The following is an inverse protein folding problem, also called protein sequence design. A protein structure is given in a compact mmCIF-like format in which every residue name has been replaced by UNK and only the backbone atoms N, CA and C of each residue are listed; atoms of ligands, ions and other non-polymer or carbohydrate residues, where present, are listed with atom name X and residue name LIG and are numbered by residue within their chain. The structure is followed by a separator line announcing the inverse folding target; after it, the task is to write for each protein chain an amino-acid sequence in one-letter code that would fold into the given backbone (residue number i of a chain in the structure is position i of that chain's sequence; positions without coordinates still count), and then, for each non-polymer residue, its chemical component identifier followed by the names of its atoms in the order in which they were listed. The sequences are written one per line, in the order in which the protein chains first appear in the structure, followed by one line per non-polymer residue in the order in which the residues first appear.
data_IF_233333018310
#
_entry.id   IF_233333018310
#
_cell.length_a   1.000
_cell.length_b   1.000
_cell.length_c   1.000
_cell.angle_alpha   90.00
_cell.angle_beta   90.00
_cell.angle_gamma   90.00
#
_symmetry.space_group_name_H-M   'P 1'
#
loop_
_entity.id
_entity.type
_entity.pdbx_description
1 polymer ?
#
# COMPACT_ATOMS: atom_id res chain seq x y z
N UNK A 1 7.24 -23.82 17.51
CA UNK A 1 7.67 -22.87 16.52
C UNK A 1 7.83 -21.92 17.33
N UNK A 2 8.51 -21.17 16.76
CA UNK A 2 8.82 -19.41 17.36
C UNK A 2 7.81 -18.47 17.45
N UNK A 3 7.59 -17.65 18.28
CA UNK A 3 6.12 -16.69 17.52
C UNK A 3 7.03 -15.72 16.70
N UNK A 4 7.98 -15.70 16.24
CA UNK A 4 8.27 -14.73 15.12
C UNK A 4 8.46 -15.80 13.66
N UNK A 5 8.30 -17.17 13.33
CA UNK A 5 7.89 -17.88 11.94
C UNK A 5 6.56 -17.79 12.08
N UNK A 6 5.56 -17.73 13.17
CA UNK A 6 4.13 -17.61 13.15
C UNK A 6 3.66 -16.94 12.58
N UNK A 7 4.37 -15.26 13.56
CA UNK A 7 3.55 -13.81 12.96
C UNK A 7 4.24 -13.68 11.23
N UNK A 8 5.27 -14.37 10.99
CA UNK A 8 5.31 -14.14 9.37
C UNK A 8 4.80 -14.93 8.31
N UNK A 9 4.41 -16.22 8.74
CA UNK A 9 3.86 -17.48 7.84
C UNK A 9 2.45 -17.14 7.66
N UNK A 10 1.71 -16.90 8.97
CA UNK A 10 0.20 -16.69 9.17
C UNK A 10 -0.43 -15.49 7.86
N UNK A 11 0.27 -14.91 8.27
CA UNK A 11 -0.61 -13.62 7.12
C UNK A 11 -0.32 -14.16 5.57
N UNK A 12 0.29 -15.12 5.41
CA UNK A 12 0.39 -15.29 4.05
C UNK A 12 -0.60 -16.03 3.75
N UNK A 13 -0.80 -17.37 4.31
CA UNK A 13 -1.65 -18.51 4.35
C UNK A 13 -2.56 -18.78 4.90
N UNK A 14 -2.60 -18.98 6.42
CA UNK A 14 -3.64 -19.18 7.31
C UNK A 14 -4.31 -17.57 7.37
N UNK A 15 -3.70 -16.15 7.40
CA UNK A 15 -4.75 -15.37 7.89
C UNK A 15 -4.50 -14.26 7.47
N UNK A 16 -5.17 -14.08 5.55
CA UNK A 16 -4.15 -13.54 4.71
C UNK A 16 -5.28 -12.03 4.78
N UNK A 17 -4.28 -10.82 4.70
CA UNK A 17 -5.42 -9.58 5.26
C UNK A 17 -6.17 -9.20 3.89
N UNK A 18 -5.74 -9.43 2.75
CA UNK A 18 -7.09 -9.11 1.90
C UNK A 18 -7.61 -10.39 1.67
N UNK A 19 -7.59 -11.81 1.39
CA UNK A 19 -8.46 -12.98 1.53
C UNK A 19 -9.45 -12.83 2.60
N UNK A 20 -8.74 -13.03 4.08
CA UNK A 20 -9.92 -13.30 5.53
C UNK A 20 -10.28 -12.08 6.00
N UNK A 21 -9.47 -10.84 5.79
CA UNK A 21 -9.53 -10.09 6.75
C UNK A 21 -10.41 -8.65 6.16
N UNK A 22 -10.15 -8.98 4.69
CA UNK A 22 -10.77 -7.61 3.80
C UNK A 22 -10.62 -6.60 3.78
N UNK A 23 -9.15 -6.60 4.27
CA UNK A 23 -8.20 -5.02 4.59
C UNK A 23 -8.00 -4.78 2.94
N UNK A 24 -7.91 -3.52 3.10
CA UNK A 24 -7.38 -2.76 1.97
C UNK A 24 -7.82 -3.39 0.15
N UNK A 25 -8.90 -3.59 0.25
CA UNK A 25 -9.26 -3.53 -1.17
C UNK A 25 -9.50 -2.13 -1.81
N UNK A 26 -9.86 -1.02 -1.30
CA UNK A 26 -10.00 0.22 -2.04
C UNK A 26 -8.59 0.41 -2.55
N UNK A 27 -7.57 0.20 -2.01
CA UNK A 27 -6.08 -0.16 -2.62
C UNK A 27 -5.63 -0.55 -3.56
N UNK A 28 -6.41 -1.92 -3.52
CA UNK A 28 -6.01 -3.33 -4.47
C UNK A 28 -6.87 -2.58 -5.97
N UNK A 29 -7.78 -2.10 -5.52
CA UNK A 29 -8.51 -1.72 -7.09
C UNK A 29 -8.37 -0.98 -7.59
N UNK A 30 -7.33 -0.23 -6.53
CA UNK A 30 -6.69 1.45 -7.17
C UNK A 30 -5.91 1.36 -8.17
N UNK A 31 -4.98 0.39 -7.80
CA UNK A 31 -3.53 0.32 -7.97
C UNK A 31 -3.42 -0.62 -8.66
N UNK A 32 -4.05 -2.09 -9.36
CA UNK A 32 -4.02 -3.45 -9.88
C UNK A 32 -4.61 -2.67 -11.47
N UNK A 33 -4.68 -1.55 -12.14
CA UNK A 33 -4.60 -1.18 -13.16
C UNK A 33 -3.49 -1.65 -14.51
N UNK A 34 -2.49 -1.25 -13.17
CA UNK A 34 -0.95 -1.01 -14.44
C UNK A 34 0.47 -2.21 -13.42
N UNK A 35 0.74 -3.33 -13.81
CA UNK A 35 1.54 -4.22 -13.19
C UNK A 35 2.79 -3.37 -12.72
N UNK A 36 3.62 -2.49 -13.57
CA UNK A 36 4.73 -1.75 -12.72
C UNK A 36 4.13 -0.94 -11.59
N UNK A 37 3.21 0.04 -11.81
CA UNK A 37 2.73 0.22 -10.59
C UNK A 37 2.15 -0.25 -9.37
N UNK A 38 1.72 -1.26 -10.00
CA UNK A 38 1.46 -1.90 -8.39
C UNK A 38 2.62 -2.62 -7.64
N UNK A 39 3.76 -2.99 -8.66
CA UNK A 39 4.83 -3.56 -8.02
C UNK A 39 5.46 -2.57 -6.88
N UNK A 40 5.86 -1.45 -7.39
CA UNK A 40 6.10 -0.46 -6.71
C UNK A 40 5.12 0.06 -5.89
N UNK A 41 4.07 0.06 -5.45
CA UNK A 41 2.98 0.09 -3.97
C UNK A 41 3.33 -0.96 -3.60
N UNK A 42 3.63 -2.72 -4.25
CA UNK A 42 3.52 -3.51 -2.82
C UNK A 42 5.24 -3.42 -2.46
N UNK A 43 6.21 -2.45 -2.81
CA UNK A 43 7.22 -2.49 -2.32
C UNK A 43 7.21 -1.54 -1.20
N UNK A 44 6.57 -0.18 -1.24
CA UNK A 44 6.30 0.85 -1.21
C UNK A 44 5.29 0.40 0.72
N UNK A 45 4.41 -0.09 0.48
CA UNK A 45 3.33 -0.20 1.33
C UNK A 45 3.80 -1.36 2.13
N UNK A 46 4.70 -2.21 1.56
CA UNK A 46 5.33 -3.51 2.35
C UNK A 46 6.55 -2.52 4.04
N UNK A 47 7.02 -1.81 3.23
CA UNK A 47 8.10 -0.77 3.72
C UNK A 47 7.33 0.06 5.05
N UNK A 48 6.64 0.78 4.44
CA UNK A 48 5.32 1.41 5.21
C UNK A 48 4.89 0.81 6.49
N UNK A 49 4.20 -0.50 6.54
CA UNK A 49 3.41 -0.81 7.20
C UNK A 49 4.67 -1.75 8.05
N UNK A 50 5.81 -2.07 7.69
CA UNK A 50 6.79 -2.59 8.75
C UNK A 50 7.34 -1.26 9.63
N UNK A 51 7.74 -0.35 9.20
CA UNK A 51 8.26 0.64 9.74
C UNK A 51 7.17 1.30 10.83
N UNK A 52 6.00 1.22 10.14
CA UNK A 52 5.06 1.70 11.27
C UNK A 52 4.22 1.13 12.35
N UNK A 53 4.82 -0.08 12.03
CA UNK A 53 4.39 -0.92 13.13
C UNK A 53 5.30 -1.19 14.54
N UNK A 54 6.50 -0.85 13.51
CA UNK A 54 8.07 -0.57 14.68
C UNK A 54 7.45 0.70 15.31
N UNK A 55 7.30 1.67 15.12
CA UNK A 55 7.48 3.06 15.39
C UNK A 55 6.14 3.29 16.38
N UNK A 56 5.17 2.51 16.12
CA UNK A 56 3.78 2.61 17.57
C UNK A 56 3.89 1.80 17.81
N UNK A 57 4.56 0.64 17.67
CA UNK A 57 5.38 -0.24 19.16
C UNK A 57 6.41 0.36 19.87
N UNK A 58 7.45 1.13 19.12
CA UNK A 58 8.04 1.58 20.38
C UNK A 58 7.53 2.80 20.87
N UNK A 59 6.41 3.64 20.87
CA UNK A 59 5.95 4.73 21.53
C UNK A 59 4.71 4.35 22.51
N UNK A 60 3.98 3.06 21.98
CA UNK A 60 2.85 2.18 22.77
C UNK A 60 2.65 3.32 24.23
N UNK A 61 3.87 2.88 24.89
CA UNK A 61 3.96 3.33 26.22
C UNK A 61 3.81 4.51 27.08
N UNK A 62 3.75 5.85 25.75
CA UNK A 62 3.66 6.92 25.77
C UNK A 62 2.51 7.23 25.77
N UNK A 63 1.54 7.00 24.77
CA UNK A 63 0.37 7.32 24.26
C UNK A 63 -0.91 6.79 25.28
N UNK A 64 -2.03 8.03 25.72
CA UNK A 64 -3.23 7.97 26.15
C UNK A 64 -4.05 7.34 25.29
N UNK A 65 -5.24 6.51 26.00
CA UNK A 65 -6.52 6.01 25.03
C UNK A 65 -6.74 6.59 24.44
N UNK A 66 -7.14 8.25 24.86
CA UNK A 66 -8.16 8.60 23.98
C UNK A 66 -7.51 9.56 22.97
N UNK A 67 -6.25 9.55 22.58
CA UNK A 67 -5.35 10.29 21.15
C UNK A 67 -4.65 9.15 20.15
N UNK A 68 -4.99 7.88 20.19
CA UNK A 68 -3.96 6.88 20.26
C UNK A 68 -4.00 6.81 18.75
N UNK A 69 -4.97 6.98 17.95
CA UNK A 69 -6.05 6.91 16.54
C UNK A 69 -5.05 7.88 15.66
N UNK A 70 -5.02 8.98 16.47
CA UNK A 70 -4.74 10.57 15.89
C UNK A 70 -2.99 10.71 16.09
N UNK A 71 -2.33 9.63 16.58
CA UNK A 71 -0.33 9.40 16.80
C UNK A 71 -0.34 8.72 15.66
N UNK A 72 -1.43 7.44 15.71
CA UNK A 72 -0.73 6.36 14.92
C UNK A 72 -0.94 6.79 13.21
N UNK A 73 -1.96 7.71 13.05
CA UNK A 73 -2.48 8.42 12.06
C UNK A 73 -1.36 9.43 11.41
N UNK A 74 -0.86 10.11 12.52
CA UNK A 74 0.66 11.33 12.21
C UNK A 74 1.79 10.81 12.02
N UNK A 75 1.91 9.08 12.73
CA UNK A 75 2.82 8.41 12.32
C UNK A 75 3.14 7.85 11.35
N UNK A 76 2.20 7.56 10.57
CA UNK A 76 2.04 6.70 9.28
C UNK A 76 2.01 7.82 8.23
N UNK A 77 1.44 8.81 8.20
CA UNK A 77 1.59 10.14 7.13
C UNK A 77 3.10 10.56 7.33
N UNK A 78 3.64 10.90 8.21
CA UNK A 78 5.20 10.56 7.97
C UNK A 78 5.79 10.14 7.16
N UNK A 79 5.99 8.82 7.85
CA UNK A 79 6.48 7.42 6.79
C UNK A 79 6.31 7.66 5.38
N UNK A 80 5.00 7.68 5.06
CA UNK A 80 4.56 7.58 4.29
C UNK A 80 5.05 8.83 2.94
N UNK A 81 5.22 10.17 3.71
CA UNK A 81 5.80 11.24 3.08
C UNK A 81 7.24 11.18 2.71
N UNK A 82 8.63 10.53 3.83
CA UNK A 82 9.67 9.90 3.57
C UNK A 82 9.39 9.11 2.43
N UNK A 83 8.83 8.11 2.59
CA UNK A 83 8.85 7.24 1.51
C UNK A 83 8.45 7.50 -0.17
N UNK A 84 7.66 8.76 0.10
CA UNK A 84 7.27 9.38 -1.55
C UNK A 84 8.76 10.39 -1.61
N UNK A 85 8.88 10.81 -1.06
CA UNK A 85 10.29 11.75 -1.00
C UNK A 85 11.79 10.98 -1.86
N UNK A 86 11.42 9.67 -1.15
CA UNK A 86 12.62 8.84 -1.60
C UNK A 86 12.22 8.40 -3.15
N UNK A 87 11.02 7.93 -3.38
CA UNK A 87 10.62 7.51 -4.72
C UNK A 87 11.06 8.53 -6.02
N UNK A 88 10.34 9.92 -5.34
CA UNK A 88 10.72 11.05 -6.05
C UNK A 88 12.54 11.43 -6.41
N UNK A 89 13.24 10.73 -5.70
CA UNK A 89 14.86 11.11 -6.30
C UNK A 89 15.28 9.76 -6.93
N UNK A 90 14.69 8.83 -6.69
CA UNK A 90 15.18 7.62 -7.42
C UNK A 90 14.23 7.73 -9.46
N UNK A 91 13.02 7.69 -9.11
CA UNK A 91 11.92 7.88 -10.28
C UNK A 91 11.11 8.47 -10.42
N UNK A 92 11.43 9.99 -11.32
CA UNK A 92 9.97 11.09 -11.08
C UNK A 92 9.10 10.95 -12.38
N UNK A 93 8.92 10.17 -13.08
CA UNK A 93 7.68 9.65 -13.58
C UNK A 93 6.52 8.48 -12.85
N UNK A 94 7.25 8.05 -12.00
CA UNK A 94 6.61 7.03 -11.29
C UNK A 94 6.02 7.89 -10.29
N UNK A 95 7.01 8.57 -9.57
CA UNK A 95 6.22 9.37 -8.37
C UNK A 95 4.87 9.81 -8.94
N UNK A 96 5.14 11.09 -10.06
CA UNK A 96 3.77 11.93 -10.15
C UNK A 96 2.48 10.99 -10.19
N UNK A 97 2.75 9.81 -10.73
CA UNK A 97 1.62 8.86 -10.84
C UNK A 97 1.05 8.26 -9.31
N UNK A 98 2.24 7.86 -8.46
CA UNK A 98 1.89 7.34 -7.52
C UNK A 98 1.58 8.49 -6.30
N UNK A 99 2.06 10.12 -6.48
CA UNK A 99 1.46 11.05 -5.54
C UNK A 99 -0.16 10.75 -5.06
N UNK A 100 -0.93 10.22 -6.52
CA UNK A 100 -2.27 10.19 -6.51
C UNK A 100 -2.79 9.05 -5.25
N UNK A 101 -1.93 7.62 -5.18
CA UNK A 101 -1.84 6.43 -4.76
C UNK A 101 -1.23 6.72 -3.12
N UNK A 102 -0.84 7.67 -2.83
CA UNK A 102 0.69 8.45 -1.68
C UNK A 102 -1.10 8.51 -0.26
N UNK A 103 -2.39 9.65 -0.58
CA UNK A 103 -2.60 9.46 0.15
C UNK A 103 -4.28 7.70 0.45
N UNK A 104 -3.81 7.19 -0.66
CA UNK A 104 -4.44 5.47 -0.29
C UNK A 104 -3.64 5.02 0.64
N UNK A 105 -2.31 4.92 0.85
CA UNK A 105 -0.94 4.51 1.62
C UNK A 105 -1.74 4.91 3.23
N UNK A 106 -2.04 6.00 3.19
CA UNK A 106 -2.06 6.61 4.62
C UNK A 106 -3.48 6.16 5.06
N UNK A 107 -4.33 6.33 4.66
CA UNK A 107 -5.17 5.14 4.93
C UNK A 107 -6.10 4.25 4.43
N UNK A 108 -4.71 3.45 4.10
CA UNK A 108 -4.93 1.89 4.30
C UNK A 108 -5.33 1.17 5.42
N UNK A 109 -6.62 0.66 5.44
CA UNK A 109 -7.00 -0.60 6.78
C UNK A 109 -6.19 -1.56 6.96
N UNK A 110 -4.84 -2.09 6.12
CA UNK A 110 -4.03 -2.88 6.40
C UNK A 110 -3.04 -1.89 7.91
N UNK A 111 -2.38 -1.02 7.20
CA UNK A 111 -1.71 -0.40 7.88
C UNK A 111 -2.09 0.03 9.54
N UNK A 112 -3.29 1.01 9.19
CA UNK A 112 -4.29 1.03 10.55
C UNK A 112 -4.58 -0.07 11.52
N UNK A 113 -5.23 -0.61 10.73
CA UNK A 113 -5.60 -2.03 11.18
C UNK A 113 -4.48 -3.17 11.80
N UNK A 114 -3.20 -3.34 11.47
CA UNK A 114 -1.99 -3.95 12.26
C UNK A 114 -1.55 -2.87 13.16
N UNK A 115 -1.32 -1.67 13.16
CA UNK A 115 -0.95 -1.16 13.83
C UNK A 115 -1.34 -1.09 15.61
N UNK A 116 -2.83 -0.96 15.00
CA UNK A 116 -3.61 -1.41 16.22
C UNK A 116 -3.90 -2.33 16.75
N UNK A 117 -4.03 -3.10 16.00
CA UNK A 117 -4.35 -4.68 16.63
C UNK A 117 -2.97 -5.29 16.85
N UNK A 118 -1.66 -5.51 16.49
CA UNK A 118 -0.57 -5.92 16.54
C UNK A 118 0.05 -5.35 17.60
N UNK A 119 0.67 -4.12 17.28
CA UNK A 119 2.15 -3.29 17.50
C UNK A 119 2.19 -3.04 18.84
N UNK A 120 0.54 -2.36 19.13
CA UNK A 120 0.27 -1.96 20.21
C UNK A 120 -0.02 -2.81 21.47
N UNK A 121 -0.09 -4.09 21.07
CA UNK A 121 0.18 -5.23 22.08
C UNK A 121 1.36 -6.05 22.35
N UNK A 122 2.64 -6.18 21.45
CA UNK A 122 3.45 -6.86 21.02
C UNK A 122 4.50 -5.91 21.20
N UNK A 123 5.70 -6.52 21.61
CA UNK A 123 7.04 -5.98 21.43
C UNK A 123 7.10 -5.10 19.83
N UNK A 124 8.60 -4.58 19.71
CA UNK A 124 8.64 -3.59 18.47
C UNK A 124 9.26 -4.63 17.70
N UNK A 125 9.73 -5.37 18.15
CA UNK A 125 10.54 -6.63 16.98
C UNK A 125 10.10 -7.67 16.11
N UNK A 126 9.01 -7.74 17.16
CA UNK A 126 7.48 -9.31 16.43
C UNK A 126 6.50 -8.45 15.73
N UNK A 127 6.65 -6.80 16.31
CA UNK A 127 5.29 -5.78 15.36
C UNK A 127 6.46 -5.96 13.82
N UNK A 128 7.65 -5.82 13.97
CA UNK A 128 8.30 -5.21 12.54
C UNK A 128 7.89 -6.89 11.79
N UNK A 129 8.26 -7.51 12.46
CA UNK A 129 7.88 -8.63 11.48
C UNK A 129 6.86 -9.47 10.95
N UNK A 130 6.03 -8.86 12.28
CA UNK A 130 4.31 -8.76 11.60
C UNK A 130 4.11 -8.04 10.45
N UNK A 131 4.39 -6.98 10.38
CA UNK A 131 4.10 -5.92 9.16
C UNK A 131 4.68 -6.61 8.21
N UNK A 132 6.27 -6.82 8.01
CA UNK A 132 6.71 -7.69 6.91
C UNK A 132 5.74 -8.58 6.59
N UNK A 133 5.45 -9.99 7.59
CA UNK A 133 4.54 -10.90 6.89
C UNK A 133 2.78 -10.49 6.48
N UNK A 134 2.56 -9.57 6.68
CA UNK A 134 1.29 -8.81 6.40
C UNK A 134 1.65 -8.23 4.82
N UNK A 135 2.61 -7.37 5.06
CA UNK A 135 3.14 -6.32 3.80
C UNK A 135 3.14 -7.38 3.00
N UNK A 136 3.60 -8.92 3.06
CA UNK A 136 4.44 -9.67 1.68
C UNK A 136 2.83 -10.39 1.60
N UNK A 137 1.75 -10.89 1.87
CA UNK A 137 0.66 -11.66 2.16
C UNK A 137 -0.36 -10.57 1.39
N UNK A 138 -0.23 -8.93 1.28
CA UNK A 138 -0.60 -8.42 0.31
C UNK A 138 -0.32 -8.26 -0.65
N UNK A 139 1.05 -8.11 -0.67
CA UNK A 139 1.67 -7.94 -2.14
C UNK A 139 1.23 -9.03 -3.23
N UNK A 140 1.33 -10.36 -2.60
CA UNK A 140 1.22 -11.54 -3.16
C UNK A 140 -0.16 -11.78 -3.91
N UNK A 141 -1.32 -10.84 -3.19
CA UNK A 141 -2.35 -10.72 -3.65
C UNK A 141 -2.98 -10.19 -4.68
N UNK A 142 -2.29 -8.73 -4.77
CA UNK A 142 -2.27 -7.86 -5.39
C UNK A 142 -1.74 -8.11 -6.76
N UNK A 143 -0.30 -8.88 -7.02
CA UNK A 143 0.14 -9.17 -7.78
C UNK A 143 -0.36 -10.03 -8.72
N UNK A 144 -1.07 -10.91 -8.29
CA UNK A 144 -2.03 -12.10 -8.62
C UNK A 144 -3.62 -11.59 -9.33
N UNK A 145 -4.15 -10.39 -9.01
CA UNK A 145 -5.36 -9.80 -9.40
C UNK A 145 -4.90 -8.66 -10.26
N UNK A 146 -3.66 -8.00 -10.25
CA UNK A 146 -2.70 -7.39 -11.24
C UNK A 146 -3.32 -8.24 -12.77
N UNK A 147 -2.03 -9.48 -12.44
CA UNK A 147 -2.38 -10.20 -13.49
C UNK A 147 -3.35 -10.74 -14.43
N UNK A 148 -4.30 -10.65 -13.31
CA UNK A 148 -5.50 -11.53 -13.99
C UNK A 148 -5.86 -10.32 -14.65
N UNK A 149 -6.60 -8.84 -14.15
CA UNK A 149 -6.71 -7.81 -14.27
C UNK A 149 -5.97 -7.70 -16.21
N UNK A 150 -4.84 -7.62 -16.08
CA UNK A 150 -4.03 -7.20 -17.44
C UNK A 150 -4.23 -8.24 -18.23
N UNK A 151 -4.09 -9.45 -17.96
CA UNK A 151 -4.78 -10.35 -19.04
C UNK A 151 -6.02 -10.20 -19.70
N UNK A 152 -6.83 -10.04 -19.17
CA UNK A 152 -8.33 -10.05 -19.25
C UNK A 152 -8.54 -8.31 -19.64
N UNK A 153 -7.58 -7.51 -19.58
CA UNK A 153 -8.27 -6.11 -20.23
C UNK A 153 -7.58 -5.68 -21.72
N UNK A 154 -6.10 -6.07 -21.83
CA UNK A 154 -5.32 -5.55 -22.75
C UNK A 154 -4.78 -7.12 -23.50
N UNK A 155 -5.20 -8.38 -22.81
CA UNK A 155 -4.67 -9.47 -23.98
C UNK A 155 -3.25 -9.90 -23.83
N UNK A 156 -2.14 -8.44 -23.34
CA UNK A 156 -1.02 -9.20 -23.62
C UNK A 156 -0.20 -8.80 -21.88
N UNK A 157 0.70 -9.60 -22.02
CA UNK A 157 1.70 -8.79 -20.78
C UNK A 157 2.55 -7.83 -20.80
N UNK A 158 2.61 -6.37 -19.94
CA UNK A 158 3.12 -5.43 -20.19
C UNK A 158 3.10 -4.64 -21.37
N UNK A 159 1.89 -4.61 -21.90
CA UNK A 159 1.28 -3.79 -23.25
C UNK A 159 1.30 -2.40 -22.60
N UNK A 160 0.81 -2.21 -21.25
CA UNK A 160 -0.62 -1.16 -20.89
C UNK A 160 0.62 -0.24 -20.73
N UNK A 161 2.22 -0.17 -20.54
CA UNK A 161 2.98 0.89 -20.36
C UNK A 161 2.85 2.05 -21.60
N UNK A 162 2.73 1.11 -22.58
CA UNK A 162 2.92 2.27 -24.11
C UNK A 162 1.51 3.09 -24.40
N UNK A 163 0.49 2.42 -24.03
CA UNK A 163 -1.27 2.25 -24.61
C UNK A 163 -2.07 3.50 -23.95
N UNK A 164 -1.50 3.82 -22.49
CA UNK A 164 -2.44 4.14 -21.78
C UNK A 164 -2.35 6.14 -22.15
N UNK A 165 -1.40 6.55 -22.66
CA UNK A 165 -1.45 7.88 -23.26
C UNK A 165 -2.52 8.51 -24.55
N UNK A 166 -2.53 7.04 -25.01
CA UNK A 166 -3.15 8.23 -26.84
C UNK A 166 -4.99 8.95 -25.64
N UNK A 167 -5.04 7.56 -24.82
CA UNK A 167 -6.69 8.35 -24.00
C UNK A 167 -6.51 9.50 -23.51
N UNK A 168 -5.61 9.58 -22.78
CA UNK A 168 -5.22 10.97 -22.27
C UNK A 168 -5.36 12.38 -23.27
N UNK A 169 -4.83 12.11 -24.32
CA UNK A 169 -4.96 13.31 -24.98
C UNK A 169 -5.92 13.55 -26.12
N UNK A 170 -6.62 12.31 -26.37
CA UNK A 170 -8.42 12.56 -26.57
C UNK A 170 -9.29 13.15 -25.89
N UNK A 171 -9.35 13.08 -24.63
CA UNK A 171 -10.10 13.61 -23.39
C UNK A 171 -9.83 15.04 -23.27
N UNK A 172 -8.32 15.60 -23.26
CA UNK A 172 -7.89 17.09 -23.48
C UNK A 172 -8.57 17.90 -24.33
N UNK A 173 -8.82 17.10 -25.63
CA UNK A 173 -9.25 17.88 -27.12
C UNK A 173 -10.64 17.81 -26.63
N UNK A 174 -11.07 17.20 -25.85
CA UNK A 174 -12.43 16.84 -25.47
C UNK A 174 -13.47 18.42 -24.95
N UNK A 175 -12.43 18.45 -23.46
CA UNK A 175 -12.34 19.07 -22.83
C UNK A 175 -12.12 20.62 -23.18
N UNK A 176 -11.40 21.04 -24.05
CA UNK A 176 -11.20 22.16 -24.98
C UNK A 176 -11.97 22.78 -26.14
N UNK A 177 -13.10 21.85 -26.49
CA UNK A 177 -13.80 22.13 -27.05
C UNK A 177 -15.45 22.22 -26.96
N UNK A 178 -15.45 22.21 -25.16
CA UNK A 178 -16.48 21.97 -24.62
C UNK A 178 -16.46 23.53 -23.87
N UNK A 179 -15.23 24.02 -24.02
CA UNK A 179 -14.52 25.29 -23.33
C UNK A 179 -14.89 26.47 -24.53
N UNK A 180 -14.88 26.21 -25.52
CA UNK A 180 -14.80 27.16 -26.60
C UNK A 180 -16.55 27.35 -27.08
N UNK A 181 -17.39 26.98 -26.28
CA UNK A 181 -18.95 27.47 -26.65
C UNK A 181 -19.13 28.34 -25.51
#
# INVERSE_FOLDING_TARGET
MSKAKEALLNPIFNDNPIALQILGICSALAVTGNLYITLIMCVALTTVVTLSNLSVSLIRNHIPTNIRIIVQISIIATLVMLVDEVLQAFDYESSKTLSVFVGLIVTNCIVMGRAEAFAMKNGPLLSAIDGFGNGLGYSIILIIIAIIREFIGAGTFLSLIHISEPTRLGMISYAVFCLKK
#
